data_IF_824358946211
#
_entry.id   IF_824358946211
#
_cell.length_a   1.000
_cell.length_b   1.000
_cell.length_c   1.000
_cell.angle_alpha   90.00
_cell.angle_beta   90.00
_cell.angle_gamma   90.00
#
_symmetry.space_group_name_H-M   'P 1'
#
loop_
_entity.id
_entity.type
_entity.pdbx_description
1 polymer ?
#
# COMPACT_ATOMS: atom_id res chain seq x y z
N UNK A 1 22.87 5.65 -10.53
CA UNK A 1 21.60 5.34 -10.02
C UNK A 1 22.21 3.55 -10.84
N UNK A 2 21.57 2.52 -9.93
CA UNK A 2 21.75 1.75 -10.27
C UNK A 2 20.28 0.75 -9.93
N UNK A 3 19.59 -0.38 -10.53
CA UNK A 3 18.55 -1.25 -9.81
C UNK A 3 19.10 -2.73 -10.04
N UNK A 4 18.47 -3.51 -9.27
CA UNK A 4 18.68 -5.08 -9.15
C UNK A 4 17.08 -5.29 -8.88
N UNK A 5 17.13 -6.69 -8.80
CA UNK A 5 15.83 -7.36 -8.71
C UNK A 5 16.14 -8.72 -7.73
N UNK A 6 15.79 -8.81 -6.41
CA UNK A 6 16.09 -9.76 -5.61
C UNK A 6 14.32 -10.68 -6.09
N UNK A 7 14.90 -12.31 -6.50
CA UNK A 7 13.48 -13.21 -6.11
C UNK A 7 12.81 -13.44 -5.16
N UNK A 8 12.00 -13.37 -4.38
CA UNK A 8 11.34 -13.82 -3.36
C UNK A 8 10.57 -15.13 -3.81
N UNK A 9 10.49 -16.21 -3.06
CA UNK A 9 9.53 -17.11 -2.98
C UNK A 9 8.24 -17.28 -2.38
N UNK A 10 7.10 -17.54 -2.08
CA UNK A 10 6.03 -17.34 -1.58
C UNK A 10 5.98 -19.00 -0.96
N UNK A 11 5.96 -19.05 0.54
CA UNK A 11 5.29 -20.09 1.13
C UNK A 11 4.38 -20.67 0.80
N UNK A 12 3.18 -20.10 0.51
CA UNK A 12 2.23 -20.14 -0.23
C UNK A 12 1.79 -19.69 -1.10
N UNK A 13 0.94 -20.10 -1.89
CA UNK A 13 0.51 -19.10 -3.26
C UNK A 13 -0.06 -18.50 -3.28
N UNK A 14 0.08 -16.76 -3.40
CA UNK A 14 -1.11 -16.16 -3.16
C UNK A 14 -2.03 -16.19 -4.69
N UNK A 15 -3.37 -16.28 -4.35
CA UNK A 15 -4.36 -15.60 -5.09
C UNK A 15 -4.56 -15.17 -5.36
N UNK A 16 -4.69 -14.33 -6.75
CA UNK A 16 -4.63 -12.60 -6.83
C UNK A 16 -5.75 -12.53 -8.10
N UNK A 17 -7.25 -12.19 -8.25
CA UNK A 17 -8.32 -12.56 -9.08
C UNK A 17 -8.10 -13.82 -9.70
N UNK A 18 -7.69 -13.95 -11.33
CA UNK A 18 -7.96 -14.81 -11.82
C UNK A 18 -6.18 -15.63 -11.64
N UNK A 19 -4.99 -14.82 -10.88
CA UNK A 19 -3.78 -15.78 -10.99
C UNK A 19 -3.24 -16.07 -9.54
N UNK A 20 -2.56 -16.65 -10.34
CA UNK A 20 -1.90 -17.66 -8.88
C UNK A 20 -0.66 -17.14 -9.05
N UNK A 21 0.33 -16.26 -7.72
CA UNK A 21 1.37 -15.82 -7.68
C UNK A 21 2.45 -17.08 -6.65
N UNK A 22 3.32 -17.41 -6.86
CA UNK A 22 4.19 -17.90 -6.16
C UNK A 22 5.79 -17.72 -5.87
N UNK A 23 5.93 -16.17 -6.68
CA UNK A 23 6.89 -15.33 -6.45
C UNK A 23 7.02 -14.13 -6.77
N UNK A 24 7.70 -13.32 -6.38
CA UNK A 24 8.11 -11.87 -6.61
C UNK A 24 9.46 -11.17 -6.78
N UNK A 25 9.70 -10.58 -7.75
CA UNK A 25 10.56 -9.88 -8.04
C UNK A 25 10.81 -8.69 -6.83
N UNK A 26 11.44 -8.28 -5.98
CA UNK A 26 11.71 -6.89 -5.39
C UNK A 26 12.67 -5.79 -6.06
N UNK A 27 11.96 -4.83 -6.51
CA UNK A 27 13.09 -4.10 -7.56
C UNK A 27 13.85 -3.26 -6.12
N UNK A 28 15.24 -3.27 -6.07
CA UNK A 28 16.45 -2.53 -5.32
C UNK A 28 17.00 -1.49 -5.96
N UNK A 29 16.95 -0.43 -5.89
CA UNK A 29 17.39 0.60 -5.96
C UNK A 29 18.53 1.51 -4.95
N UNK A 30 19.51 1.48 -5.62
CA UNK A 30 20.55 2.30 -5.42
C UNK A 30 20.59 4.07 -5.89
N UNK A 31 20.42 4.85 -5.37
CA UNK A 31 20.71 6.20 -5.83
C UNK A 31 21.57 7.18 -5.11
N UNK A 32 22.85 7.46 -5.44
CA UNK A 32 23.88 8.42 -5.36
C UNK A 32 23.29 9.72 -5.83
N UNK A 33 22.99 10.22 -4.64
CA UNK A 33 22.49 12.11 -4.67
C UNK A 33 22.88 12.54 -3.20
N UNK A 34 23.03 13.60 -3.68
CA UNK A 34 23.49 14.54 -2.38
C UNK A 34 25.10 14.22 -2.16
N UNK A 35 25.46 13.69 -2.31
CA UNK A 35 26.66 12.83 -2.05
C UNK A 35 26.80 11.65 -0.56
N UNK A 36 25.82 11.22 -1.33
CA UNK A 36 25.39 9.52 -0.86
C UNK A 36 24.53 9.03 -1.40
N UNK A 37 24.55 8.08 -0.61
CA UNK A 37 24.18 6.70 -1.09
C UNK A 37 22.32 6.24 -0.44
N UNK A 38 21.53 6.54 -0.75
CA UNK A 38 20.20 6.22 -0.95
C UNK A 38 19.90 4.91 -1.29
N UNK A 39 18.86 4.14 -0.50
CA UNK A 39 18.38 2.69 -1.27
C UNK A 39 16.83 2.97 -0.85
N UNK A 40 16.37 2.15 -1.83
CA UNK A 40 14.60 2.11 -1.97
C UNK A 40 13.96 0.34 -2.30
N UNK A 41 13.44 -0.02 -1.67
CA UNK A 41 12.27 -1.37 -2.10
C UNK A 41 11.31 -1.49 -2.69
N UNK A 42 10.96 -1.98 -3.41
CA UNK A 42 9.22 -1.97 -4.17
C UNK A 42 9.10 -3.09 -4.66
N UNK A 43 8.24 -4.10 -4.17
CA UNK A 43 8.26 -5.29 -4.69
C UNK A 43 6.87 -5.49 -6.01
N UNK A 44 7.29 -5.85 -7.06
CA UNK A 44 6.79 -5.92 -8.47
C UNK A 44 5.58 -6.75 -8.56
N UNK A 45 4.40 -6.21 -7.93
CA UNK A 45 3.16 -6.90 -7.70
C UNK A 45 2.06 -6.63 -9.02
N UNK A 46 3.02 -7.49 -9.89
CA UNK A 46 2.26 -7.77 -11.51
C UNK A 46 1.14 -7.70 -11.57
N UNK A 47 0.76 -8.44 -10.86
CA UNK A 47 -1.21 -9.28 -11.26
C UNK A 47 -1.84 -8.15 -10.07
N UNK A 48 -1.40 -7.31 -9.42
CA UNK A 48 -2.08 -6.09 -9.12
C UNK A 48 -1.56 -4.53 -9.72
N UNK A 49 -0.72 -4.44 -10.48
CA UNK A 49 -0.13 -3.23 -11.06
C UNK A 49 -1.04 -3.53 -12.57
N UNK A 50 -0.75 -4.94 -13.06
CA UNK A 50 -1.38 -4.43 -14.44
C UNK A 50 -2.38 -5.86 -14.57
N UNK A 51 -3.63 -5.74 -14.57
CA UNK A 51 -4.14 -6.69 -14.47
C UNK A 51 -4.38 -6.86 -16.39
N UNK A 52 -3.98 -8.19 -16.78
CA UNK A 52 -4.34 -8.09 -18.11
C UNK A 52 -4.45 -10.05 -18.83
N UNK A 53 -4.84 -10.10 -20.28
CA UNK A 53 -4.59 -11.22 -20.63
C UNK A 53 -3.18 -11.43 -21.06
N UNK A 54 -2.04 -10.75 -20.94
CA UNK A 54 -0.91 -11.44 -21.49
C UNK A 54 -0.40 -12.42 -19.96
N UNK A 55 0.31 -13.09 -19.86
CA UNK A 55 1.25 -13.97 -19.20
C UNK A 55 1.45 -13.40 -18.43
N UNK A 56 1.94 -13.87 -16.88
CA UNK A 56 2.19 -13.04 -15.51
C UNK A 56 3.92 -12.66 -16.43
N UNK A 57 4.93 -13.81 -16.50
CA UNK A 57 6.30 -13.38 -16.69
C UNK A 57 6.16 -12.48 -17.84
N UNK A 58 5.82 -12.58 -18.80
CA UNK A 58 6.09 -11.24 -19.93
C UNK A 58 5.62 -9.82 -19.38
N UNK A 59 4.59 -9.83 -18.57
CA UNK A 59 3.97 -8.76 -17.35
C UNK A 59 5.29 -8.37 -16.59
N UNK A 60 6.10 -9.06 -15.79
CA UNK A 60 7.27 -9.04 -15.00
C UNK A 60 8.28 -8.90 -15.47
N UNK A 61 8.66 -9.25 -16.53
CA UNK A 61 9.92 -9.16 -17.12
C UNK A 61 9.71 -7.31 -17.84
N UNK A 62 8.97 -6.99 -18.31
CA UNK A 62 8.37 -5.77 -19.13
C UNK A 62 8.75 -5.09 -17.89
N UNK A 63 8.16 -5.24 -16.51
CA UNK A 63 8.19 -4.19 -15.46
C UNK A 63 9.83 -3.77 -15.21
N UNK A 64 10.90 -5.22 -15.52
CA UNK A 64 12.02 -5.30 -14.97
C UNK A 64 12.91 -5.04 -15.94
N UNK A 65 12.57 -4.78 -17.34
CA UNK A 65 13.26 -4.15 -18.31
C UNK A 65 12.36 -2.29 -18.23
N UNK A 66 11.01 -2.15 -17.57
CA UNK A 66 11.11 -0.64 -17.31
C UNK A 66 12.01 -0.18 -16.42
N UNK A 67 11.96 -0.73 -15.66
CA UNK A 67 13.17 -0.30 -13.78
C UNK A 67 14.25 -0.07 -14.93
N UNK A 68 15.08 -0.88 -15.19
CA UNK A 68 16.19 -0.89 -16.46
C UNK A 68 16.40 0.17 -17.76
N UNK A 69 15.03 0.88 -17.81
CA UNK A 69 15.17 1.82 -18.77
C UNK A 69 14.95 3.03 -18.10
N UNK A 70 13.91 3.23 -16.66
CA UNK A 70 14.25 4.48 -16.07
C UNK A 70 15.58 4.23 -15.24
N UNK A 71 16.43 3.32 -14.93
CA UNK A 71 17.73 3.78 -14.65
C UNK A 71 18.45 4.51 -15.54
N UNK A 72 18.62 4.23 -16.82
CA UNK A 72 19.21 5.23 -17.76
C UNK A 72 18.59 5.99 -18.45
N UNK A 73 17.37 6.69 -17.94
CA UNK A 73 16.67 8.13 -18.42
C UNK A 73 16.25 8.71 -17.29
N UNK A 74 16.27 8.71 -15.89
CA UNK A 74 16.01 9.54 -14.93
C UNK A 74 17.13 10.33 -14.48
N UNK A 75 16.52 11.72 -14.38
CA UNK A 75 17.74 12.92 -14.12
C UNK A 75 18.51 12.72 -12.73
N UNK A 76 19.38 13.21 -12.18
CA UNK A 76 19.60 13.48 -10.90
C UNK A 76 19.11 14.45 -10.15
N UNK A 77 18.59 13.68 -9.10
CA UNK A 77 17.72 14.86 -8.04
C UNK A 77 18.15 16.45 -7.68
N UNK A 78 17.08 17.13 -7.86
CA UNK A 78 17.56 18.54 -7.72
C UNK A 78 17.63 19.00 -6.05
N UNK A 79 16.98 20.11 -5.38
CA UNK A 79 17.37 20.45 -4.18
C UNK A 79 17.03 19.55 -3.30
N UNK A 80 15.52 19.19 -3.38
CA UNK A 80 14.93 18.27 -2.55
C UNK A 80 13.95 17.25 -3.38
N UNK A 81 14.14 15.76 -2.81
CA UNK A 81 12.94 14.75 -3.16
C UNK A 81 11.77 15.59 -3.81
N UNK A 82 10.74 15.98 -3.42
CA UNK A 82 9.40 16.22 -3.34
C UNK A 82 9.74 16.98 -4.66
N UNK A 83 10.11 17.66 -4.65
CA UNK A 83 10.48 18.52 -6.28
C UNK A 83 10.70 17.79 -7.12
N UNK A 84 11.72 17.02 -7.16
CA UNK A 84 11.96 15.79 -8.19
C UNK A 84 10.88 14.94 -8.33
N UNK A 85 10.18 14.44 -7.46
CA UNK A 85 9.22 13.26 -7.55
C UNK A 85 8.02 13.84 -7.96
N UNK A 86 7.36 15.05 -8.12
CA UNK A 86 6.45 15.81 -8.75
C UNK A 86 6.80 16.22 -9.90
N UNK A 87 7.97 16.18 -10.36
CA UNK A 87 8.62 16.72 -11.79
C UNK A 87 7.88 15.06 -12.55
N UNK A 88 8.09 13.99 -12.16
CA UNK A 88 7.96 12.58 -12.78
C UNK A 88 6.38 12.28 -12.84
N UNK A 89 5.95 13.07 -11.29
CA UNK A 89 4.47 12.47 -11.23
C UNK A 89 3.45 13.64 -12.56
N UNK A 90 4.09 15.30 -12.34
CA UNK A 90 3.34 15.50 -13.27
C UNK A 90 3.64 15.50 -14.74
N UNK A 91 3.63 14.13 -15.23
CA UNK A 91 4.22 13.73 -16.28
C UNK A 91 5.34 13.25 -17.23
N UNK A 92 6.57 13.53 -16.75
CA UNK A 92 7.54 12.90 -17.00
C UNK A 92 7.96 11.38 -16.60
N UNK A 93 7.21 10.98 -15.80
CA UNK A 93 7.00 9.58 -15.66
C UNK A 93 5.66 8.84 -17.28
N UNK A 94 4.94 9.58 -17.02
CA UNK A 94 4.31 9.44 -18.18
C UNK A 94 4.63 9.39 -19.91
N UNK A 95 5.53 10.06 -19.73
CA UNK A 95 6.40 10.71 -21.11
C UNK A 95 7.70 9.38 -21.17
N UNK A 96 8.37 9.12 -20.11
CA UNK A 96 8.99 8.17 -20.30
C UNK A 96 7.98 6.63 -20.21
N UNK A 97 7.14 6.54 -19.91
CA UNK A 97 6.07 5.31 -20.41
C UNK A 97 5.94 5.06 -21.36
N UNK A 98 5.71 5.98 -21.97
CA UNK A 98 5.14 6.34 -23.54
C UNK A 98 5.95 5.26 -24.28
N UNK A 99 7.24 6.31 -24.04
CA UNK A 99 8.73 5.67 -24.97
C UNK A 99 8.59 4.72 -25.28
N UNK A 100 9.20 4.09 -23.74
CA UNK A 100 9.43 2.18 -23.28
C UNK A 100 7.98 1.77 -24.01
N UNK A 101 6.79 2.29 -23.87
CA UNK A 101 5.42 1.17 -24.71
C UNK A 101 5.66 1.46 -26.29
N UNK A 102 6.02 2.59 -26.52
CA UNK A 102 7.08 2.50 -28.21
C UNK A 102 7.53 2.05 -28.57
N UNK A 103 8.74 1.69 -28.15
CA UNK A 103 10.16 1.07 -28.08
C UNK A 103 10.11 -0.61 -28.31
N UNK A 104 9.29 -1.07 -26.90
CA UNK A 104 9.42 -1.92 -26.52
C UNK A 104 7.99 -2.94 -27.49
N UNK A 105 6.86 -2.43 -28.16
CA UNK A 105 5.63 -2.46 -28.31
C UNK A 105 5.50 -3.10 -27.14
N UNK A 106 4.86 -2.36 -25.88
CA UNK A 106 4.56 -2.96 -24.52
C UNK A 106 2.78 -1.72 -24.33
N UNK A 107 1.82 -2.29 -23.70
CA UNK A 107 1.01 -1.70 -22.94
C UNK A 107 0.53 -1.57 -21.38
N UNK A 108 1.86 -1.27 -21.37
CA UNK A 108 2.09 -1.32 -19.63
C UNK A 108 1.16 -0.07 -19.07
N UNK A 109 0.30 -0.44 -18.17
CA UNK A 109 -0.44 1.18 -17.83
C UNK A 109 0.75 1.79 -16.55
N UNK A 110 -0.31 3.02 -16.26
CA UNK A 110 0.78 4.09 -15.55
C UNK A 110 0.99 3.70 -14.02
N UNK A 111 -0.23 2.60 -13.61
CA UNK A 111 -0.08 2.03 -11.94
C UNK A 111 1.24 1.33 -11.99
N UNK A 112 1.60 -0.15 -13.01
CA UNK A 112 2.72 -0.42 -13.24
C UNK A 112 4.27 0.59 -13.38
N UNK A 113 3.77 1.41 -14.02
CA UNK A 113 5.36 2.75 -14.12
C UNK A 113 5.18 3.33 -13.05
N UNK A 114 4.05 3.56 -11.91
CA UNK A 114 4.27 4.03 -10.49
C UNK A 114 5.30 3.13 -9.49
N UNK A 115 4.88 1.91 -10.03
CA UNK A 115 5.50 0.82 -9.00
C UNK A 115 6.71 0.77 -9.32
N UNK A 116 7.58 0.54 -10.99
CA UNK A 116 8.91 0.76 -11.00
C UNK A 116 9.56 1.82 -10.85
N UNK A 117 9.08 3.11 -10.69
CA UNK A 117 9.68 4.11 -10.75
C UNK A 117 9.99 4.74 -8.81
N UNK A 118 9.36 3.44 -7.92
CA UNK A 118 8.99 3.92 -6.99
C UNK A 118 10.40 4.06 -5.72
N UNK A 119 10.88 2.70 -6.28
CA UNK A 119 12.71 2.49 -5.60
C UNK A 119 13.43 3.37 -5.83
N UNK A 120 13.65 3.80 -6.98
CA UNK A 120 14.49 5.50 -7.56
C UNK A 120 13.98 6.69 -6.27
N UNK A 121 12.39 6.93 -6.06
CA UNK A 121 11.85 7.96 -5.78
C UNK A 121 12.41 7.74 -4.01
N UNK A 122 12.09 6.38 -3.63
CA UNK A 122 12.12 6.25 -1.90
C UNK A 122 13.48 6.27 -1.97
N UNK A 123 14.60 5.74 -2.53
CA UNK A 123 16.22 6.14 -2.57
C UNK A 123 16.36 7.72 -2.83
N UNK A 124 16.02 8.58 -3.42
CA UNK A 124 15.95 9.82 -3.35
C UNK A 124 15.71 10.41 -1.88
N UNK A 125 14.66 9.82 -1.40
CA UNK A 125 14.35 10.45 0.03
C UNK A 125 15.36 10.37 0.83
N UNK A 126 15.55 8.80 0.93
CA UNK A 126 16.78 8.16 1.53
C UNK A 126 18.10 8.81 1.92
N UNK A 127 18.80 8.76 0.61
CA UNK A 127 19.89 9.78 0.36
C UNK A 127 19.82 11.21 1.08
N UNK A 128 18.56 12.43 1.12
CA UNK A 128 18.72 13.34 1.04
C UNK A 128 18.56 13.41 2.41
N UNK A 129 17.54 12.69 3.32
CA UNK A 129 17.77 12.40 4.62
C UNK A 129 19.48 12.54 5.33
N UNK A 130 19.67 10.78 5.02
CA UNK A 130 21.55 10.30 4.90
C UNK A 130 22.12 12.07 4.71
N UNK A 131 22.45 12.56 4.12
CA UNK A 131 22.89 13.83 3.69
C UNK A 131 22.65 14.72 4.44
N UNK A 132 21.86 15.22 5.14
CA UNK A 132 21.35 15.80 6.14
C UNK A 132 21.73 15.29 7.56
N UNK A 133 22.02 14.39 7.93
CA UNK A 133 21.80 13.39 9.20
C UNK A 133 21.00 13.30 9.87
N UNK A 134 19.59 13.62 9.41
CA UNK A 134 18.50 13.32 9.91
C UNK A 134 17.60 12.41 9.13
N UNK A 135 16.71 11.89 10.29
CA UNK A 135 15.40 11.08 9.50
C UNK A 135 14.73 11.87 8.62
N UNK A 136 14.46 11.32 7.67
CA UNK A 136 13.48 12.11 6.47
C UNK A 136 12.61 12.91 6.96
N UNK A 137 11.21 11.98 7.89
CA UNK A 137 10.41 12.83 8.24
C UNK A 137 10.78 14.24 9.21
N UNK A 138 11.79 13.96 9.76
CA UNK A 138 12.13 15.39 10.41
C UNK A 138 12.55 16.57 9.19
N UNK A 139 12.58 16.44 7.99
CA UNK A 139 12.69 17.59 6.82
C UNK A 139 11.73 18.28 6.09
N UNK A 140 11.02 17.32 6.36
CA UNK A 140 9.59 17.66 5.46
C UNK A 140 8.67 18.95 5.81
N UNK A 141 9.49 19.88 5.94
CA UNK A 141 9.37 21.24 6.51
C UNK A 141 10.20 22.55 5.30
N UNK A 142 9.53 23.62 5.78
CA UNK A 142 10.02 25.06 5.33
C UNK A 142 11.39 24.98 5.18
N UNK A 143 12.25 24.43 6.22
CA UNK A 143 13.70 24.42 6.07
C UNK A 143 14.55 23.58 5.35
N UNK A 144 14.02 22.53 4.91
CA UNK A 144 14.42 22.07 3.57
C UNK A 144 13.73 21.61 2.17
N UNK A 145 12.43 21.82 2.43
CA UNK A 145 11.88 21.86 1.21
C UNK A 145 11.49 23.62 0.21
N UNK A 146 11.84 23.15 -0.93
CA UNK A 146 12.15 24.16 -1.74
C UNK A 146 10.92 25.01 -2.11
N UNK A 147 9.89 24.19 -2.05
CA UNK A 147 8.34 24.53 -2.28
C UNK A 147 7.35 24.46 -1.21
N UNK A 148 6.32 25.04 -0.97
CA UNK A 148 5.13 24.83 0.28
C UNK A 148 4.06 23.58 -1.01
N UNK A 149 2.85 23.32 0.06
CA UNK A 149 2.06 22.30 -0.59
C UNK A 149 1.25 23.49 -1.54
N UNK A 150 0.98 24.70 -1.47
CA UNK A 150 0.11 25.37 -2.36
C UNK A 150 1.02 25.38 -3.94
N UNK A 151 2.41 25.29 -4.02
CA UNK A 151 2.99 25.23 -5.83
C UNK A 151 2.66 23.69 -5.52
N UNK A 152 2.74 22.28 -5.31
CA UNK A 152 2.84 21.53 -5.39
C UNK A 152 1.19 20.66 -6.16
N UNK A 153 0.18 21.40 -5.44
CA UNK A 153 -0.86 21.48 -5.65
C UNK A 153 -2.30 22.80 -6.53
N UNK A 154 -1.05 23.69 -6.80
CA UNK A 154 -1.95 24.80 -7.12
C UNK A 154 -3.51 25.42 -6.37
N UNK A 155 -3.20 25.44 -5.23
CA UNK A 155 -3.92 25.64 -4.54
C UNK A 155 -3.80 26.45 -2.98
N UNK A 156 -4.12 27.99 -3.07
CA UNK A 156 -3.96 28.89 -2.20
C UNK A 156 -4.33 27.96 -1.01
N UNK A 157 -5.07 27.31 -0.70
CA UNK A 157 -5.52 26.41 0.65
C UNK A 157 -4.09 26.50 1.51
N UNK A 158 -3.23 25.71 0.54
CA UNK A 158 -1.80 25.33 1.08
C UNK A 158 -0.79 26.33 0.84
N UNK A 159 -0.80 27.87 0.90
CA UNK A 159 -0.05 28.59 0.71
C UNK A 159 0.54 28.74 2.46
N UNK A 160 1.70 28.32 2.55
CA UNK A 160 2.97 28.25 3.15
C UNK A 160 2.40 26.88 4.25
N UNK A 161 1.89 26.13 3.89
CA UNK A 161 2.10 24.83 4.68
C UNK A 161 2.69 23.73 4.06
N UNK A 162 3.58 22.75 4.79
CA UNK A 162 4.71 21.50 4.58
C UNK A 162 4.12 20.50 4.83
N UNK A 163 4.26 19.35 4.50
CA UNK A 163 3.66 18.36 4.97
C UNK A 163 4.15 17.89 6.21
N UNK A 164 4.63 18.36 6.88
CA UNK A 164 4.82 18.27 8.88
C UNK A 164 3.44 18.48 9.09
N UNK A 165 2.71 19.85 8.18
CA UNK A 165 1.46 20.36 9.08
C UNK A 165 0.53 19.73 9.09
N UNK A 166 0.60 18.38 8.25
CA UNK A 166 -0.23 17.14 8.37
C UNK A 166 0.41 15.80 9.19
N UNK A 167 0.95 15.64 9.84
CA UNK A 167 1.60 14.88 10.42
C UNK A 167 1.15 14.66 11.74
N UNK A 168 1.10 13.53 12.26
CA UNK A 168 0.86 13.48 13.75
C UNK A 168 1.73 14.44 14.74
N UNK A 169 1.27 14.89 15.79
CA UNK A 169 2.30 15.60 17.10
C UNK A 169 2.66 14.56 17.63
N UNK A 170 2.28 13.82 18.06
CA UNK A 170 2.71 12.50 18.87
C UNK A 170 2.65 11.01 18.43
N UNK A 171 4.21 11.08 17.28
CA UNK A 171 4.44 9.57 16.80
C UNK A 171 4.37 8.56 17.36
N UNK A 172 3.47 7.69 17.39
CA UNK A 172 3.88 6.28 18.19
C UNK A 172 4.98 5.64 17.61
N UNK A 173 5.79 4.99 18.37
CA UNK A 173 6.53 3.88 17.81
C UNK A 173 5.44 2.35 17.25
N UNK A 174 4.95 2.36 18.07
CA UNK A 174 4.14 1.19 17.94
C UNK A 174 2.86 1.31 17.49
N UNK A 175 2.48 0.75 16.23
CA UNK A 175 1.37 0.34 15.43
C UNK A 175 0.15 -0.77 15.11
N UNK A 176 -0.81 -0.63 15.61
CA UNK A 176 -1.51 -2.09 14.92
C UNK A 176 -1.51 -2.38 14.07
N UNK A 177 -1.46 -3.58 13.62
CA UNK A 177 -1.09 -4.17 12.31
C UNK A 177 -2.43 -5.59 11.78
N UNK A 178 -3.14 -4.84 10.52
CA UNK A 178 -3.53 -5.75 9.92
C UNK A 178 -3.23 -6.58 9.01
N UNK A 179 -4.19 -7.69 9.45
CA UNK A 179 -3.57 -9.34 8.56
C UNK A 179 -4.51 -9.59 7.55
N UNK A 180 -4.30 -9.55 6.43
CA UNK A 180 -5.07 -10.12 5.02
C UNK A 180 -5.47 -11.49 5.27
N UNK A 181 -6.95 -11.95 4.91
CA UNK A 181 -7.41 -12.84 4.60
C UNK A 181 -7.96 -12.59 3.43
N UNK A 182 -7.19 -13.98 2.45
CA UNK A 182 -7.28 -14.54 1.17
C UNK A 182 -8.73 -14.84 0.80
N UNK A 183 -9.16 -14.68 -0.03
CA UNK A 183 -10.72 -15.85 -0.53
C UNK A 183 -10.44 -17.37 -0.29
N UNK A 184 -9.34 -17.91 -0.62
CA UNK A 184 -8.77 -18.92 -0.36
C UNK A 184 -8.16 -19.69 1.02
N UNK A 185 -7.75 -18.60 1.53
CA UNK A 185 -7.22 -18.85 2.96
C UNK A 185 -7.85 -19.61 3.89
N UNK A 186 -7.57 -20.83 4.59
CA UNK A 186 -8.32 -21.54 5.71
C UNK A 186 -8.37 -20.54 6.46
N UNK A 187 -9.98 -20.56 7.15
CA UNK A 187 -10.34 -19.82 8.41
C UNK A 187 -9.50 -21.14 9.88
N UNK A 188 -10.17 -22.20 9.83
CA UNK A 188 -10.04 -23.26 10.79
C UNK A 188 -8.65 -24.05 10.71
N UNK A 189 -7.90 -24.44 11.73
CA UNK A 189 -6.58 -25.81 11.62
C UNK A 189 -7.25 -26.86 10.58
N UNK A 190 -8.55 -27.63 10.88
CA UNK A 190 -9.16 -28.47 10.53
C UNK A 190 -9.27 -28.26 8.86
N UNK A 191 -9.09 -26.87 8.54
CA UNK A 191 -9.28 -26.86 6.72
C UNK A 191 -7.66 -27.17 6.56
N UNK A 192 -6.78 -27.14 7.20
CA UNK A 192 -5.82 -27.13 6.77
C UNK A 192 -4.71 -28.51 6.95
N UNK A 193 -5.44 -29.64 7.36
CA UNK A 193 -4.87 -30.58 7.53
C UNK A 193 -4.22 -31.22 6.67
N UNK A 194 -4.69 -31.25 5.08
CA UNK A 194 -4.03 -32.17 4.26
C UNK A 194 -2.34 -31.22 3.45
N UNK A 195 -2.23 -29.78 4.22
CA UNK A 195 -1.21 -29.00 3.57
C UNK A 195 0.11 -29.54 4.24
N UNK A 196 1.03 -30.07 3.07
CA UNK A 196 2.02 -30.78 3.56
C UNK A 196 3.70 -29.82 3.90
N UNK A 197 2.86 -28.29 4.22
CA UNK A 197 4.02 -27.36 4.81
C UNK A 197 4.08 -27.47 6.28
N UNK A 198 5.60 -27.56 6.77
CA UNK A 198 5.82 -27.67 8.33
C UNK A 198 6.62 -26.52 8.59
N UNK A 199 6.96 -25.06 7.86
CA UNK A 199 8.02 -23.97 8.17
C UNK A 199 7.55 -23.44 9.85
N UNK A 200 6.94 -24.16 10.21
CA UNK A 200 6.45 -23.58 11.84
C UNK A 200 6.06 -21.86 11.74
N UNK A 201 5.31 -21.46 10.78
CA UNK A 201 3.95 -20.72 10.86
C UNK A 201 3.07 -21.40 10.16
N UNK A 202 1.83 -20.40 10.97
CA UNK A 202 0.23 -20.55 10.76
C UNK A 202 0.30 -21.01 9.44
N UNK A 203 -0.98 -21.87 9.03
CA UNK A 203 -1.97 -22.11 8.36
C UNK A 203 -3.16 -21.62 7.96
N UNK A 204 -3.72 -21.53 9.13
CA UNK A 204 -5.22 -21.08 9.63
C UNK A 204 -4.98 -19.49 9.98
N UNK A 205 -6.35 -18.73 9.10
CA UNK A 205 -6.46 -17.39 10.10
C UNK A 205 -6.53 -17.70 11.81
N UNK A 206 -6.96 -18.68 12.52
CA UNK A 206 -7.50 -18.78 13.49
C UNK A 206 -6.16 -19.01 14.19
N UNK A 207 -4.98 -19.77 13.91
CA UNK A 207 -3.48 -19.77 14.41
C UNK A 207 -2.97 -18.87 14.09
N UNK A 208 -3.08 -17.94 12.88
CA UNK A 208 -2.87 -15.96 13.32
C UNK A 208 -3.18 -15.29 14.19
N UNK A 209 -4.48 -15.60 14.25
CA UNK A 209 -5.31 -14.54 15.55
C UNK A 209 -4.56 -15.10 16.73
N UNK A 210 -3.98 -16.39 17.07
CA UNK A 210 -3.66 -16.93 18.35
C UNK A 210 -2.00 -16.72 18.54
N UNK A 211 -1.49 -16.59 17.42
CA UNK A 211 0.39 -16.18 17.45
C UNK A 211 0.51 -14.62 17.42
N UNK A 212 -0.34 -14.25 16.86
CA UNK A 212 -0.12 -13.12 16.42
C UNK A 212 -0.58 -11.86 17.58
N UNK A 213 -1.73 -12.30 17.53
CA UNK A 213 -2.43 -11.68 18.81
C UNK A 213 -3.30 -10.44 18.06
N UNK A 214 -3.20 -10.73 16.81
CA UNK A 214 -4.29 -9.75 15.48
C UNK A 214 -5.41 -9.28 16.01
N UNK A 215 -5.84 -8.14 15.80
CA UNK A 215 -7.02 -7.31 15.94
C UNK A 215 -7.84 -6.88 15.07
N UNK A 216 -6.91 -6.54 13.48
CA UNK A 216 -7.20 -6.01 12.74
C UNK A 216 -7.02 -7.02 11.55
N UNK A 217 -8.29 -7.33 10.77
CA UNK A 217 -8.71 -8.42 9.79
C UNK A 217 -8.76 -7.60 8.46
N UNK A 218 -8.50 -7.57 7.19
CA UNK A 218 -8.78 -7.13 6.03
C UNK A 218 -8.87 -8.16 4.78
N UNK A 219 -10.64 -8.21 5.00
CA UNK A 219 -11.04 -9.85 3.94
C UNK A 219 -11.01 -9.33 2.54
N UNK A 220 -10.10 -9.93 1.60
CA UNK A 220 -10.54 -10.51 0.44
C UNK A 220 -12.04 -11.00 0.19
N UNK A 221 -12.88 -9.69 -0.97
CA UNK A 221 -14.21 -10.38 -1.51
C UNK A 221 -14.10 -10.68 -3.34
N UNK A 222 -14.87 -11.32 -3.40
CA UNK A 222 -14.98 -11.78 -4.91
C UNK A 222 -15.49 -10.40 -5.90
N UNK A 223 -16.43 -9.55 -5.38
CA UNK A 223 -17.19 -8.59 -6.34
C UNK A 223 -18.26 -8.96 -7.71
N UNK A 224 -18.50 -10.72 -7.35
CA UNK A 224 -19.14 -10.97 -8.26
C UNK A 224 -20.01 -11.70 -7.67
N UNK A 225 -19.86 -12.60 -6.45
CA UNK A 225 -21.20 -13.20 -5.75
C UNK A 225 -21.33 -12.79 -4.41
N UNK A 226 -22.24 -12.13 -4.24
CA UNK A 226 -22.72 -11.05 -3.51
C UNK A 226 -23.44 -12.28 -2.07
N UNK A 227 -23.81 -13.74 -2.65
CA UNK A 227 -24.05 -14.40 -1.19
C UNK A 227 -22.69 -14.93 -0.76
N UNK A 228 -21.80 -15.36 -1.23
CA UNK A 228 -20.12 -15.73 -1.11
C UNK A 228 -19.54 -14.45 -0.26
N UNK A 229 -19.54 -13.68 -0.42
CA UNK A 229 -19.31 -11.99 0.08
C UNK A 229 -19.93 -12.47 0.97
N UNK A 230 -20.81 -12.07 1.45
CA UNK A 230 -22.03 -11.63 2.59
C UNK A 230 -21.29 -12.66 3.51
N UNK A 231 -21.12 -14.52 3.26
CA UNK A 231 -21.03 -15.36 3.87
C UNK A 231 -19.65 -15.48 4.23
N UNK A 232 -18.57 -15.41 3.65
CA UNK A 232 -16.95 -15.00 3.86
C UNK A 232 -16.75 -13.86 5.03
N UNK A 233 -17.82 -12.64 4.58
CA UNK A 233 -17.43 -11.93 5.78
C UNK A 233 -18.24 -12.02 7.17
N UNK A 234 -19.50 -12.68 7.07
CA UNK A 234 -19.38 -12.94 8.40
C UNK A 234 -18.93 -14.20 9.09
N UNK A 235 -18.25 -15.69 8.66
CA UNK A 235 -17.36 -16.37 8.48
C UNK A 235 -16.11 -15.85 9.41
N UNK A 236 -15.49 -14.95 8.73
CA UNK A 236 -14.61 -14.05 9.27
C UNK A 236 -14.53 -13.45 10.03
N UNK A 237 -15.43 -12.55 10.27
CA UNK A 237 -16.04 -11.39 11.53
C UNK A 237 -16.67 -12.74 12.67
N UNK A 238 -16.97 -13.46 12.78
CA UNK A 238 -17.51 -14.02 13.72
C UNK A 238 -16.46 -14.85 14.56
N UNK A 239 -15.25 -15.21 13.86
CA UNK A 239 -13.88 -15.47 14.06
C UNK A 239 -12.66 -14.73 15.10
N UNK A 240 -12.93 -13.27 14.09
CA UNK A 240 -12.44 -12.48 14.64
C UNK A 240 -13.04 -11.54 15.79
N UNK A 241 -14.13 -11.43 16.21
CA UNK A 241 -15.10 -11.44 17.73
C UNK A 241 -14.60 -12.28 18.39
N UNK A 242 -14.40 -13.92 17.97
CA UNK A 242 -14.03 -14.74 19.19
C UNK A 242 -12.68 -14.37 19.53
N UNK A 243 -12.15 -14.02 18.65
CA UNK A 243 -10.56 -13.69 19.16
C UNK A 243 -10.08 -12.16 19.95
N UNK A 244 -10.89 -11.48 20.04
CA UNK A 244 -11.10 -10.02 20.16
C UNK A 244 -10.75 -8.96 19.44
N UNK A 245 -10.47 -9.17 17.98
CA UNK A 245 -10.74 -8.21 17.13
C UNK A 245 -11.52 -7.05 17.19
N UNK A 246 -11.31 -5.89 16.85
CA UNK A 246 -12.03 -4.94 16.68
C UNK A 246 -12.34 -3.97 15.52
N UNK A 247 -11.26 -4.50 14.45
CA UNK A 247 -11.53 -4.05 13.53
C UNK A 247 -11.47 -4.71 12.17
N UNK A 248 -12.54 -4.34 11.05
CA UNK A 248 -12.02 -4.93 9.78
C UNK A 248 -12.00 -4.16 8.92
N UNK A 249 -12.04 -4.65 7.48
CA UNK A 249 -12.29 -3.91 6.25
C UNK A 249 -12.24 -4.85 5.76
N UNK A 250 -13.45 -4.63 4.13
CA UNK A 250 -13.83 -5.44 2.74
C UNK A 250 -13.00 -4.76 1.75
N UNK A 251 -12.18 -6.07 0.70
CA UNK A 251 -11.73 -5.54 -0.37
C UNK A 251 -12.55 -6.09 -1.63
N UNK A 252 -13.12 -5.71 -2.96
CA UNK A 252 -13.61 -6.08 -3.47
C UNK A 252 -12.61 -6.27 -4.74
N UNK A 253 -11.20 -5.91 -4.64
CA UNK A 253 -10.50 -5.15 -6.40
C UNK A 253 -10.52 -4.99 -7.16
N UNK A 254 -12.33 -3.51 -7.47
CA UNK A 254 -12.31 -3.17 -9.03
C UNK A 254 -13.28 -4.16 -9.50
N UNK A 255 -13.92 -5.17 -8.38
CA UNK A 255 -14.41 -6.51 -9.70
C UNK A 255 -16.18 -5.79 -9.33
N UNK A 256 -16.83 -5.01 -8.50
CA UNK A 256 -17.90 -4.80 -8.32
C UNK A 256 -18.22 -3.72 -9.73
N UNK A 257 -19.62 -3.62 -10.10
CA UNK A 257 -20.07 -2.79 -10.90
C UNK A 257 -20.87 -1.90 -11.01
N UNK A 258 -21.46 -2.01 -9.73
CA UNK A 258 -22.53 -1.07 -9.25
C UNK A 258 -22.72 -0.96 -7.92
N UNK A 259 -22.91 -0.01 -7.63
CA UNK A 259 -23.48 0.63 -5.86
C UNK A 259 -24.46 -0.77 -5.11
N UNK A 260 -25.33 -0.71 -6.02
CA UNK A 260 -25.97 -1.68 -5.01
C UNK A 260 -25.97 -2.77 -4.65
N UNK A 261 -24.92 -3.63 -5.01
CA UNK A 261 -24.07 -4.88 -4.88
C UNK A 261 -23.36 -4.64 -3.54
N UNK A 262 -22.89 -3.75 -2.98
CA UNK A 262 -22.25 -3.42 -1.83
C UNK A 262 -23.09 -2.95 -0.91
N UNK A 263 -23.72 -1.84 -1.20
CA UNK A 263 -24.76 -1.38 -0.20
C UNK A 263 -25.90 -2.58 0.01
N UNK A 264 -25.90 -3.32 -0.52
CA UNK A 264 -27.15 -4.84 -0.32
C UNK A 264 -26.24 -5.36 0.92
N UNK A 265 -25.28 -5.71 0.71
CA UNK A 265 -24.33 -6.31 1.13
C UNK A 265 -24.08 -6.16 2.98
N UNK A 266 -23.97 -4.65 2.52
CA UNK A 266 -23.66 -3.51 3.95
C UNK A 266 -25.23 -3.59 4.81
N UNK A 267 -25.97 -3.07 4.16
CA UNK A 267 -27.52 -3.47 4.93
C UNK A 267 -27.89 -4.52 5.58
N UNK A 268 -27.49 -6.19 4.92
CA UNK A 268 -27.99 -7.31 5.05
C UNK A 268 -26.68 -7.67 6.01
N UNK A 269 -25.62 -6.78 6.46
CA UNK A 269 -24.72 -7.39 7.72
C UNK A 269 -25.36 -6.36 8.62
N UNK A 270 -25.38 -5.00 8.86
CA UNK A 270 -26.35 -4.38 9.61
C UNK A 270 -27.39 -4.74 10.03
N UNK A 271 -28.25 -5.49 9.61
CA UNK A 271 -29.76 -6.24 9.66
C UNK A 271 -29.32 -7.35 11.00
N UNK A 272 -28.70 -8.00 9.96
CA UNK A 272 -28.54 -9.72 10.78
C UNK A 272 -26.95 -10.05 11.59
N UNK A 273 -26.20 -8.96 11.39
CA UNK A 273 -24.32 -9.73 11.53
C UNK A 273 -24.20 -7.80 12.50
N UNK A 274 -24.91 -7.11 13.65
CA UNK A 274 -24.88 -5.55 13.62
C UNK A 274 -23.40 -5.55 14.66
N UNK A 275 -22.83 -6.42 15.15
CA UNK A 275 -21.68 -6.55 15.57
C UNK A 275 -20.68 -6.82 15.20
N UNK A 276 -20.56 -7.38 13.70
CA UNK A 276 -19.43 -7.43 12.25
C UNK A 276 -19.96 -5.73 11.95
N UNK A 277 -20.93 -5.63 11.40
CA UNK A 277 -21.32 -4.40 10.95
C UNK A 277 -20.82 -2.94 11.54
N UNK A 278 -20.50 -2.98 12.65
CA UNK A 278 -20.02 -2.31 13.75
C UNK A 278 -18.19 -2.25 13.78
N UNK A 279 -17.56 -3.52 14.02
CA UNK A 279 -16.74 -3.24 13.42
C UNK A 279 -15.82 -2.94 12.37
N UNK A 280 -16.25 -3.62 11.22
CA UNK A 280 -16.67 -3.05 10.07
C UNK A 280 -15.80 -1.54 9.92
N UNK A 281 -14.48 -0.88 9.78
CA UNK A 281 -14.47 0.58 9.62
C UNK A 281 -14.44 0.98 8.39
N UNK A 282 -14.10 0.31 7.22
CA UNK A 282 -14.23 0.97 5.46
C UNK A 282 -14.69 -0.36 4.53
N UNK A 283 -15.06 -0.13 3.71
CA UNK A 283 -14.90 -0.72 2.02
C UNK A 283 -13.88 -0.38 1.39
N UNK A 284 -12.99 -1.19 0.90
CA UNK A 284 -11.99 -0.76 -0.19
C UNK A 284 -12.23 -1.39 -1.25
N UNK A 285 -11.79 -0.11 -2.28
CA UNK A 285 -11.82 -0.15 -4.08
C UNK A 285 -13.12 -1.24 -4.67
N UNK A 286 -14.21 -1.25 -4.49
CA UNK A 286 -15.07 -2.10 -5.36
C UNK A 286 -14.97 -2.17 -6.53
N UNK A 287 -15.06 -0.92 -7.03
CA UNK A 287 -15.09 -0.17 -8.47
C UNK A 287 -14.16 -0.38 -9.09
N UNK A 288 -14.26 -0.49 -10.37
CA UNK A 288 -13.01 -0.21 -11.24
C UNK A 288 -12.41 1.33 -11.31
N UNK A 289 -10.88 0.88 -11.26
CA UNK A 289 -9.77 1.73 -10.87
C UNK A 289 -9.40 2.87 -11.30
N UNK A 290 -9.86 2.73 -12.69
CA UNK A 290 -9.97 4.01 -13.59
C UNK A 290 -10.76 5.05 -13.35
N UNK A 291 -11.12 5.76 -12.62
CA UNK A 291 -11.95 6.93 -12.34
C UNK A 291 -12.37 7.95 -13.47
N UNK A 292 -11.57 7.98 -14.17
CA UNK A 292 -11.65 9.00 -15.26
C UNK A 292 -12.87 8.74 -16.42
N UNK A 293 -12.43 7.22 -16.14
CA UNK A 293 -13.00 6.74 -17.49
C UNK A 293 -14.73 5.98 -16.51
N UNK A 294 -14.54 5.36 -15.29
CA UNK A 294 -15.70 4.96 -14.71
C UNK A 294 -16.05 6.14 -13.33
N UNK A 295 -17.12 7.05 -13.69
CA UNK A 295 -17.37 8.06 -13.21
C UNK A 295 -18.25 7.19 -12.14
N UNK A 296 -18.43 6.58 -11.40
CA UNK A 296 -19.69 6.16 -10.53
C UNK A 296 -19.73 6.37 -9.37
N UNK A 297 -21.13 7.13 -9.00
CA UNK A 297 -21.29 8.06 -7.85
C UNK A 297 -21.55 6.64 -6.85
N UNK A 298 -21.07 6.82 -5.77
CA UNK A 298 -20.55 6.38 -4.63
C UNK A 298 -21.32 6.87 -3.54
N UNK A 299 -21.78 7.84 -3.17
CA UNK A 299 -21.94 8.61 -1.96
C UNK A 299 -22.93 7.72 -1.36
N UNK A 300 -24.00 6.47 -2.12
CA UNK A 300 -25.04 6.08 -1.46
C UNK A 300 -24.09 4.77 -0.79
N UNK A 301 -22.72 4.48 -0.95
CA UNK A 301 -21.66 3.36 -0.28
C UNK A 301 -21.24 3.92 1.11
N UNK A 302 -20.90 4.98 0.65
CA UNK A 302 -20.09 5.67 1.59
C UNK A 302 -21.37 6.22 2.55
N UNK A 303 -22.16 6.12 2.61
CA UNK A 303 -23.06 6.63 3.66
C UNK A 303 -23.36 5.75 4.53
N UNK A 304 -22.87 4.73 4.31
CA UNK A 304 -22.98 3.49 4.98
C UNK A 304 -22.02 2.66 5.69
N UNK A 305 -20.56 2.84 5.28
CA UNK A 305 -19.15 2.84 5.77
C UNK A 305 -18.41 3.61 5.11
N UNK A 306 -17.45 4.13 5.40
CA UNK A 306 -15.95 4.68 4.88
C UNK A 306 -16.18 3.68 3.16
N UNK A 307 -15.61 4.71 2.23
CA UNK A 307 -15.26 4.10 1.12
C UNK A 307 -13.56 4.18 1.16
N UNK A 308 -12.76 3.73 0.37
CA UNK A 308 -11.31 3.94 0.63
C UNK A 308 -11.13 3.58 -0.84
N UNK A 309 -10.43 4.33 -1.84
CA UNK A 309 -9.19 4.46 -2.67
C UNK A 309 -8.46 3.45 -2.43
N UNK A 310 -7.72 2.65 -3.34
CA UNK A 310 -6.34 1.88 -3.50
C UNK A 310 -6.13 2.08 -4.92
N UNK A 311 -6.24 1.28 -5.65
CA UNK A 311 -6.27 1.20 -6.90
C UNK A 311 -6.38 2.20 -7.78
N UNK A 312 -7.13 3.20 -7.52
CA UNK A 312 -7.37 4.48 -7.88
C UNK A 312 -6.66 5.68 -7.68
N UNK A 313 -6.38 5.35 -6.57
CA UNK A 313 -5.77 6.60 -5.82
C UNK A 313 -4.09 6.83 -6.66
N UNK A 314 -3.79 6.72 -7.60
CA UNK A 314 -2.53 6.94 -8.20
C UNK A 314 -1.52 7.99 -7.88
N UNK A 315 -2.45 8.93 -8.01
CA UNK A 315 -1.39 10.42 -7.28
C UNK A 315 -3.00 11.38 -6.44
N UNK A 316 -3.09 12.26 -5.56
CA UNK A 316 -3.65 13.62 -5.39
C UNK A 316 -5.00 13.64 -6.06
N UNK A 317 -4.80 13.67 -7.64
CA UNK A 317 -5.85 14.06 -8.18
C UNK A 317 -6.82 13.44 -8.40
N UNK A 318 -6.30 12.26 -8.37
CA UNK A 318 -7.38 10.94 -8.66
C UNK A 318 -8.26 10.88 -7.22
N UNK A 319 -7.39 11.36 -6.38
CA UNK A 319 -8.21 11.50 -4.88
C UNK A 319 -8.70 12.66 -4.70
N UNK A 320 -8.58 13.26 -5.34
CA UNK A 320 -9.81 14.35 -5.57
C UNK A 320 -11.14 14.18 -6.05
N UNK A 321 -10.76 13.47 -7.77
CA UNK A 321 -11.59 13.01 -8.06
C UNK A 321 -12.29 12.08 -7.78
N UNK A 322 -12.06 11.30 -7.17
CA UNK A 322 -12.76 9.95 -6.15
C UNK A 322 -13.57 10.79 -4.98
N UNK A 323 -12.83 11.73 -4.21
CA UNK A 323 -13.77 12.78 -3.31
C UNK A 323 -15.40 13.50 -4.13
N UNK A 324 -15.14 13.47 -5.08
CA UNK A 324 -16.14 14.56 -5.93
C UNK A 324 -16.97 13.57 -6.24
N UNK A 325 -16.56 12.20 -6.23
CA UNK A 325 -17.51 11.10 -6.31
C UNK A 325 -18.09 10.07 -5.66
N UNK A 326 -18.30 10.75 -4.12
CA UNK A 326 -18.29 10.33 -3.01
C UNK A 326 -17.64 9.27 -2.40
N UNK A 327 -15.99 8.68 -2.63
CA UNK A 327 -15.36 8.21 -1.94
C UNK A 327 -14.40 9.43 -0.42
N UNK A 328 -14.62 8.52 0.39
CA UNK A 328 -14.10 9.65 1.76
C UNK A 328 -12.89 8.76 2.41
N UNK A 329 -12.46 8.16 1.86
CA UNK A 329 -11.17 7.32 2.31
C UNK A 329 -10.28 7.34 1.45
N UNK A 330 -8.89 6.87 1.65
CA UNK A 330 -7.73 6.54 0.69
C UNK A 330 -6.96 5.43 1.19
N UNK A 331 -6.31 4.67 0.44
CA UNK A 331 -5.16 3.51 1.04
C UNK A 331 -3.60 4.10 0.31
N UNK A 332 -3.21 5.20 1.62
CA UNK A 332 -1.90 5.40 0.70
C UNK A 332 -0.99 4.05 0.71
N UNK A 333 -0.15 4.25 -0.43
CA UNK A 333 0.86 3.42 -0.61
C UNK A 333 1.99 4.16 -0.99
N UNK A 334 3.11 3.73 -0.47
CA UNK A 334 4.95 3.74 -0.68
C UNK A 334 5.01 3.69 -2.12
N UNK A 335 4.78 2.25 -2.26
CA UNK A 335 4.85 1.71 -3.55
C UNK A 335 4.29 2.10 -4.79
N UNK A 336 3.74 3.46 -4.32
CA UNK A 336 3.16 4.27 -5.54
C UNK A 336 3.86 5.56 -5.59
N UNK A 337 4.91 5.79 -5.51
CA UNK A 337 6.12 6.51 -4.14
C UNK A 337 6.03 6.84 -3.49
N UNK A 338 7.11 7.59 -2.49
CA UNK A 338 6.88 7.95 -1.15
C UNK A 338 6.20 9.63 -1.65
N UNK A 339 6.65 10.20 -2.54
CA UNK A 339 6.16 11.83 -2.83
C UNK A 339 5.08 11.68 -3.35
N UNK A 340 4.47 10.80 -3.87
CA UNK A 340 3.08 10.61 -4.27
C UNK A 340 1.46 10.40 -3.02
N UNK A 341 2.75 9.44 -2.37
CA UNK A 341 1.82 9.21 -0.76
C UNK A 341 1.55 10.10 -0.49
N UNK A 342 3.02 11.33 0.47
CA UNK A 342 3.04 12.35 0.57
C UNK A 342 1.81 13.40 0.56
N UNK A 343 1.89 13.55 -0.43
CA UNK A 343 1.17 14.77 -1.49
C UNK A 343 -0.42 14.32 -1.23
N UNK A 344 -0.90 12.96 -1.65
CA UNK A 344 -2.13 12.35 -1.75
C UNK A 344 -2.37 12.36 -0.05
N UNK A 345 -1.79 12.12 1.10
CA UNK A 345 -2.37 12.09 2.63
C UNK A 345 -2.32 13.32 2.97
N UNK A 346 -1.60 14.79 2.61
CA UNK A 346 -1.74 15.81 3.14
C UNK A 346 -2.77 16.38 2.47
N UNK A 347 -2.92 16.09 0.90
CA UNK A 347 -4.53 16.79 0.03
C UNK A 347 -5.65 16.37 0.94
N UNK A 348 -5.39 14.84 1.04
CA UNK A 348 -6.62 14.05 1.77
C UNK A 348 -7.22 14.62 3.15
N UNK A 349 -6.26 14.88 3.92
CA UNK A 349 -6.49 15.44 5.34
C UNK A 349 -7.02 16.32 5.54
N UNK A 350 -6.53 17.54 4.44
CA UNK A 350 -6.93 19.41 4.24
C UNK A 350 -8.39 18.85 3.56
N UNK A 351 -8.97 17.90 3.15
CA UNK A 351 -10.36 18.12 2.86
C UNK A 351 -11.20 17.14 3.97
N UNK A 352 -10.77 16.58 4.56
CA UNK A 352 -11.32 15.87 5.60
C UNK A 352 -11.48 14.69 5.12
N UNK A 353 -10.86 13.88 4.49
CA UNK A 353 -10.93 12.26 3.93
C UNK A 353 -10.16 11.63 5.22
N UNK A 354 -10.33 10.09 5.43
CA UNK A 354 -10.22 9.14 5.94
C UNK A 354 -8.38 8.28 5.50
N UNK A 355 -7.41 8.48 6.38
CA UNK A 355 -6.43 7.52 5.78
C UNK A 355 -6.26 6.31 6.51
N UNK A 356 -5.75 5.26 5.75
CA UNK A 356 -5.21 4.05 5.41
C UNK A 356 -3.51 4.32 4.84
N UNK A 357 -2.64 3.33 5.43
CA UNK A 357 -1.53 3.06 4.94
C UNK A 357 -1.43 1.08 4.77
N UNK A 358 -1.43 1.09 3.40
CA UNK A 358 -1.11 -0.42 3.29
C UNK A 358 -0.41 -0.95 2.47
N UNK A 359 -0.06 -2.19 2.45
CA UNK A 359 1.24 -2.62 2.10
C UNK A 359 1.02 -3.55 0.49
N UNK A 360 1.99 -4.11 -0.07
CA UNK A 360 2.08 -4.92 -1.38
C UNK A 360 2.63 -6.24 -0.85
N UNK A 361 2.34 -6.36 0.36
CA UNK A 361 3.28 -7.57 1.03
C UNK A 361 5.14 -7.27 1.18
N UNK A 362 4.74 -6.29 1.34
CA UNK A 362 6.56 -5.72 1.44
C UNK A 362 7.10 -6.55 2.20
N UNK A 363 8.46 -6.50 2.01
CA UNK A 363 9.49 -7.47 2.75
C UNK A 363 10.41 -6.81 2.54
N UNK A 364 11.21 -6.71 3.46
CA UNK A 364 13.21 -6.65 3.53
C UNK A 364 12.87 -5.18 4.01
N UNK A 365 13.81 -4.16 3.44
CA UNK A 365 13.62 -2.64 3.32
C UNK A 365 12.24 -1.87 2.93
N UNK A 366 11.52 -2.50 1.89
CA UNK A 366 9.95 -1.64 1.60
C UNK A 366 9.22 -1.68 2.78
N UNK A 367 8.99 -2.61 3.44
CA UNK A 367 8.49 -2.33 5.09
C UNK A 367 8.75 -1.12 5.50
N UNK A 368 9.95 -0.52 5.53
CA UNK A 368 10.38 0.35 6.30
C UNK A 368 9.71 1.82 6.47
N UNK A 369 10.04 2.57 4.76
CA UNK A 369 9.18 3.71 4.59
C UNK A 369 7.66 3.69 4.63
N UNK A 370 7.35 2.37 4.54
CA UNK A 370 5.97 2.16 4.63
C UNK A 370 5.23 2.24 5.95
N UNK A 371 5.96 1.40 7.07
CA UNK A 371 5.54 1.42 8.74
C UNK A 371 5.96 3.21 9.10
N UNK A 372 6.80 3.93 8.31
CA UNK A 372 7.10 5.37 8.85
C UNK A 372 6.24 6.16 8.67
N UNK A 373 5.61 5.93 7.00
CA UNK A 373 4.29 7.05 6.92
C UNK A 373 3.04 6.89 7.72
N UNK A 374 2.77 5.42 7.98
CA UNK A 374 1.60 5.31 8.96
C UNK A 374 2.07 5.82 10.38
N UNK A 375 3.18 5.81 11.11
CA UNK A 375 3.40 6.30 12.14
C UNK A 375 3.10 7.84 11.71
N UNK A 376 3.50 8.41 11.02
CA UNK A 376 3.60 9.94 10.65
C UNK A 376 2.52 10.66 9.94
N UNK A 377 1.85 9.95 9.05
CA UNK A 377 0.49 10.64 8.70
C UNK A 377 -0.56 10.62 9.39
N UNK A 378 -0.44 9.28 10.51
CA UNK A 378 -1.86 8.68 10.98
C UNK A 378 -2.30 8.15 10.37
N UNK A 379 -3.03 7.33 11.16
CA UNK A 379 -4.80 6.21 9.72
C UNK A 379 -5.53 6.17 10.80
N UNK A 380 -6.40 5.32 10.30
CA UNK A 380 -7.68 5.47 11.09
C UNK A 380 -7.31 4.03 11.78
N UNK A 381 -6.59 2.99 11.81
CA UNK A 381 -6.29 2.39 12.25
C UNK A 381 -5.02 1.34 11.99
N UNK A 382 -3.67 1.88 12.64
CA UNK A 382 -2.37 1.21 12.22
C UNK A 382 -1.63 1.23 10.93
N UNK A 383 -1.44 0.09 10.73
CA UNK A 383 -0.73 0.25 9.33
C UNK A 383 -1.17 -1.60 8.75
N UNK A 384 -1.16 -1.66 7.16
CA UNK A 384 -1.20 -3.35 6.36
C UNK A 384 0.55 -3.78 6.73
N UNK A 385 0.98 -4.70 7.15
CA UNK A 385 1.93 -5.59 6.68
C UNK A 385 1.61 -6.66 6.54
N UNK A 386 1.92 -7.33 5.68
CA UNK A 386 1.68 -8.89 5.04
C UNK A 386 2.41 -9.99 5.13
N UNK A 387 3.90 -9.36 4.48
CA UNK A 387 4.86 -10.07 4.46
C UNK A 387 5.20 -11.27 4.95
N UNK A 388 4.83 -10.96 6.45
CA UNK A 388 5.07 -12.59 7.21
C UNK A 388 4.02 -13.45 6.88
N UNK A 389 3.16 -13.08 6.38
CA UNK A 389 1.88 -14.27 6.29
C UNK A 389 2.44 -14.87 4.46
N UNK A 390 3.09 -14.63 3.42
CA UNK A 390 3.67 -14.69 2.21
C UNK A 390 5.35 -15.07 2.24
N UNK A 391 6.27 -14.57 2.34
CA UNK A 391 7.67 -14.76 2.96
C UNK A 391 8.59 -14.14 3.89
N UNK A 392 8.17 -15.18 5.08
CA UNK A 392 8.50 -14.69 6.29
C UNK A 392 10.07 -14.62 6.36
N UNK A 393 10.36 -15.62 5.17
CA UNK A 393 12.06 -15.86 5.44
C UNK A 393 12.57 -14.37 5.12
N UNK A 394 12.03 -13.59 4.21
CA UNK A 394 12.99 -12.93 3.22
C UNK A 394 13.55 -11.67 3.88
N UNK A 395 12.97 -11.38 5.50
CA UNK A 395 13.36 -9.96 6.01
C UNK A 395 14.18 -10.52 6.97
N UNK A 396 15.03 -11.65 7.45
CA UNK A 396 15.66 -12.15 8.56
C UNK A 396 16.16 -11.68 8.70
N UNK A 397 17.41 -11.09 7.94
CA UNK A 397 18.52 -10.18 7.89
C UNK A 397 18.04 -8.80 8.32
N UNK A 398 17.38 -7.92 7.86
CA UNK A 398 16.23 -6.77 8.93
C UNK A 398 16.02 -7.05 10.05
N UNK A 399 15.08 -8.53 10.52
CA UNK A 399 14.78 -8.50 11.56
C UNK A 399 15.98 -8.69 12.84
N UNK A 400 16.63 -8.90 12.44
CA UNK A 400 18.22 -9.31 13.57
C UNK A 400 18.19 -7.68 14.04
N UNK A 401 17.92 -6.52 13.25
CA UNK A 401 18.32 -5.12 13.51
C UNK A 401 16.90 -4.21 13.97
N UNK A 402 15.68 -4.82 13.30
CA UNK A 402 14.64 -4.29 14.02
C UNK A 402 13.85 -5.27 13.89
N UNK A 403 13.52 -6.53 15.33
CA UNK A 403 13.11 -7.46 15.27
C UNK A 403 11.09 -6.84 15.40
N UNK A 404 10.80 -6.10 16.26
CA UNK A 404 9.15 -5.45 16.50
C UNK A 404 9.31 -5.63 15.27
N UNK A 405 9.78 -4.72 13.68
CA UNK A 405 8.77 -4.69 12.58
C UNK A 405 8.59 -5.69 12.14
N UNK A 406 9.31 -6.39 12.00
CA UNK A 406 9.37 -7.66 10.99
C UNK A 406 8.28 -9.22 11.78
N UNK A 407 8.38 -9.26 12.93
CA UNK A 407 7.56 -9.55 13.92
C UNK A 407 6.48 -9.32 14.38
N UNK A 408 5.42 -9.86 13.83
CA UNK A 408 4.27 -9.31 14.69
C UNK A 408 3.73 -9.74 15.58
N UNK A 409 3.46 -9.27 16.75
CA UNK A 409 3.40 -9.48 18.24
C UNK A 409 2.11 -8.74 18.90
N UNK A 410 1.48 -9.46 19.55
CA UNK A 410 0.28 -8.77 20.35
C UNK A 410 -0.51 -7.66 19.32
N UNK A 411 -0.44 -8.42 18.19
CA UNK A 411 -1.72 -7.18 17.15
C UNK A 411 -0.82 -6.24 16.72
N UNK A 412 0.51 -5.72 16.60
CA UNK A 412 1.17 -4.63 16.46
C UNK A 412 2.52 -4.92 16.19
N UNK A 413 2.82 -3.85 14.73
CA UNK A 413 4.22 -3.81 14.67
C UNK A 413 4.97 -2.60 15.92
N UNK A 414 5.99 -2.67 16.07
CA UNK A 414 7.19 -1.73 16.77
C UNK A 414 8.33 -1.47 15.88
N UNK A 415 8.53 0.21 16.00
CA UNK A 415 9.41 0.86 14.86
C UNK A 415 10.47 1.76 15.58
N UNK A 416 10.69 1.17 16.92
CA UNK A 416 11.31 2.48 17.63
C UNK A 416 12.98 2.01 17.74
N UNK A 417 13.16 0.83 16.64
CA UNK A 417 14.98 0.95 16.16
C UNK A 417 15.32 1.57 14.83
N UNK A 418 13.82 2.53 14.32
CA UNK A 418 14.57 2.98 13.24
C UNK A 418 14.36 4.57 13.55
N UNK A 419 15.92 4.72 13.95
CA UNK A 419 16.62 5.62 15.02
C UNK A 419 17.70 6.28 13.99
N UNK A 420 18.04 5.64 12.79
CA UNK A 420 19.11 6.37 12.22
C UNK A 420 19.10 7.89 11.18
N UNK A 421 19.73 8.38 10.27
CA UNK A 421 19.11 9.09 9.42
C UNK A 421 18.38 8.72 7.71
N UNK A 422 17.70 9.28 6.66
CA UNK A 422 17.12 9.11 5.71
C UNK A 422 15.81 8.04 6.26
N UNK A 423 15.62 6.71 6.10
CA UNK A 423 14.28 5.81 6.58
C UNK A 423 15.22 5.55 8.07
N UNK A 424 16.09 5.58 8.36
CA UNK A 424 16.97 4.49 9.58
C UNK A 424 17.54 3.42 9.81
N UNK A 425 17.68 3.06 8.17
CA UNK A 425 18.77 1.63 8.16
C UNK A 425 19.98 1.88 7.26
#
# INVERSE_FOLDING_TARGET
MSIEFIPVKMRLPLKFGAETIDSIQIAHAEVNAYDTVGRGETPLSVAWAWPSTLSFGVREKAMCDFCGFLEQNIVSPGNDPMTWGKFYLDGGLQHLLNEFNRQKNSKMPYLAALICFSPFDISVHDAWGKANGLPVYKMYNKNFLEHDLAWFFNDERFAGKYPEDYFVKDVSSVLPVWHLVGGKDFLFETEAVNTPLHDGYPLSLEKWLERDGLRCLKIKLTGSDAAWDYERTVKVGKLALQHGCNALSTDFNCLVKAPEYVNAILDKLRQNEPEIYDILLYVEQPFPYELEENQIDVHSCSARKPLFLDESAHDWRLVKLGRELGWNGVALKVCKTQTGALLSGCWAKEYGMQLMVQDLTNPMLATIPHALLAAHIGTIMGVECNAPQFYPQASQEYEKCHPGLYERRNGIIDISTLTGSGFGY
#
